data_IF_851480968461
#
_entry.id   IF_851480968461
#
_cell.length_a   1.000
_cell.length_b   1.000
_cell.length_c   1.000
_cell.angle_alpha   90.00
_cell.angle_beta   90.00
_cell.angle_gamma   90.00
#
_symmetry.space_group_name_H-M   'P 1'
#
loop_
_entity.id
_entity.type
_entity.pdbx_description
1 polymer ?
#
# COMPACT_ATOMS: atom_id res chain seq x y z
N UNK A 1 -25.99 51.62 -7.24
CA UNK A 1 -24.51 50.20 -7.33
C UNK A 1 -23.70 50.90 -5.54
N UNK A 2 -23.68 50.12 -5.04
CA UNK A 2 -22.81 50.10 -3.51
C UNK A 2 -21.44 49.80 -3.48
N UNK A 3 -20.48 51.00 -3.63
CA UNK A 3 -19.24 50.00 -3.40
C UNK A 3 -18.94 50.44 -2.02
N UNK A 4 -18.70 48.72 -1.54
CA UNK A 4 -18.44 48.80 -0.17
C UNK A 4 -16.85 49.22 -0.50
N UNK A 5 -16.23 50.01 0.77
CA UNK A 5 -15.16 50.53 1.19
C UNK A 5 -14.63 49.34 2.01
N UNK A 6 -13.35 48.55 1.69
CA UNK A 6 -12.53 47.42 1.39
C UNK A 6 -11.57 47.61 2.09
N UNK A 7 -10.97 49.04 2.49
CA UNK A 7 -9.85 49.59 3.29
C UNK A 7 -9.82 48.83 4.44
N UNK A 8 -10.66 48.88 5.20
CA UNK A 8 -10.55 48.12 6.78
C UNK A 8 -10.47 47.56 6.81
N UNK A 9 -11.08 46.27 6.07
CA UNK A 9 -10.30 44.53 5.94
C UNK A 9 -9.06 44.80 5.19
N UNK A 10 -8.71 45.86 4.21
CA UNK A 10 -7.39 45.19 4.42
C UNK A 10 -6.03 45.49 5.28
N UNK A 11 -6.66 46.88 6.22
CA UNK A 11 -5.51 47.02 6.97
C UNK A 11 -5.57 46.18 8.30
N UNK A 12 -6.85 45.30 8.92
CA UNK A 12 -7.31 44.24 9.97
C UNK A 12 -6.07 43.26 9.23
N UNK A 13 -5.97 42.49 7.95
CA UNK A 13 -5.05 41.63 7.30
C UNK A 13 -4.19 41.89 7.55
N UNK A 14 -3.27 43.07 7.39
CA UNK A 14 -2.08 43.71 7.48
C UNK A 14 -1.32 43.59 8.62
N UNK A 15 -2.18 43.59 10.05
CA UNK A 15 -1.95 43.88 11.23
C UNK A 15 -1.41 42.35 11.55
N UNK A 16 -2.51 41.32 10.78
CA UNK A 16 -3.15 39.87 11.24
C UNK A 16 -1.56 39.14 10.65
N UNK A 17 -1.13 39.69 9.49
CA UNK A 17 0.11 39.05 8.44
C UNK A 17 1.55 39.56 9.58
N UNK A 18 1.55 40.66 10.21
CA UNK A 18 2.87 41.25 10.71
C UNK A 18 2.90 40.62 11.85
N UNK A 19 1.51 40.26 12.95
CA UNK A 19 1.62 39.72 13.91
C UNK A 19 2.16 38.11 13.79
N UNK A 20 1.75 37.35 12.76
CA UNK A 20 2.00 36.10 12.36
C UNK A 20 3.63 36.07 12.17
N UNK A 21 4.24 36.85 11.26
CA UNK A 21 5.94 36.89 11.00
C UNK A 21 6.51 37.19 11.94
N UNK A 22 6.44 38.00 12.99
CA UNK A 22 6.63 38.40 14.02
C UNK A 22 6.31 36.83 14.90
N UNK A 23 5.79 36.14 14.82
CA UNK A 23 5.56 35.38 16.44
C UNK A 23 6.86 33.84 15.49
N UNK A 24 6.61 34.10 13.89
CA UNK A 24 7.56 32.85 13.40
C UNK A 24 9.26 33.41 13.48
N UNK A 25 9.33 34.85 14.07
CA UNK A 25 10.76 35.12 14.14
C UNK A 25 11.11 34.90 15.58
N UNK A 26 10.03 35.10 16.45
CA UNK A 26 10.68 34.99 17.69
C UNK A 26 10.60 33.30 18.27
N UNK A 27 9.70 32.93 17.61
CA UNK A 27 10.01 30.99 17.67
C UNK A 27 11.13 30.27 17.58
N UNK A 28 12.17 31.26 16.66
CA UNK A 28 13.28 30.71 16.24
C UNK A 28 14.65 30.84 17.06
N UNK A 29 15.09 29.66 17.83
CA UNK A 29 16.01 29.45 19.11
C UNK A 29 16.97 30.17 17.76
N UNK A 30 17.98 31.22 18.22
CA UNK A 30 18.84 31.77 17.79
C UNK A 30 20.04 30.36 17.53
N UNK A 31 20.00 30.64 15.71
CA UNK A 31 21.34 29.31 15.57
C UNK A 31 22.67 29.92 16.14
N UNK A 32 23.06 29.17 16.92
CA UNK A 32 24.46 29.29 17.51
C UNK A 32 25.27 28.92 16.42
N UNK A 33 26.01 29.73 15.60
CA UNK A 33 27.87 29.45 15.30
C UNK A 33 28.35 27.91 15.69
N UNK A 34 28.17 26.58 15.35
CA UNK A 34 28.79 25.30 15.74
C UNK A 34 30.96 26.32 15.62
N UNK A 35 31.53 25.86 16.89
CA UNK A 35 33.29 26.32 16.77
C UNK A 35 33.65 25.24 15.81
N UNK A 36 34.21 25.14 15.15
CA UNK A 36 35.14 24.37 14.53
C UNK A 36 35.94 24.21 15.27
N UNK A 37 36.13 22.97 15.09
CA UNK A 37 37.11 22.37 16.29
C UNK A 37 38.42 22.57 15.81
N UNK A 38 39.53 23.21 16.48
CA UNK A 38 41.02 22.99 15.97
C UNK A 38 40.96 22.18 15.33
N UNK A 39 42.21 22.28 14.40
CA UNK A 39 43.07 20.78 14.20
C UNK A 39 43.83 20.17 15.45
N UNK A 40 44.15 19.45 16.11
CA UNK A 40 45.30 19.04 16.84
C UNK A 40 46.09 18.39 16.24
N UNK A 41 47.03 18.60 17.09
CA UNK A 41 48.32 18.34 15.76
C UNK A 41 48.94 16.61 16.06
N UNK A 42 48.96 16.41 14.97
CA UNK A 42 49.21 14.53 14.78
C UNK A 42 49.92 14.18 15.78
N UNK A 43 50.12 13.23 16.92
CA UNK A 43 50.66 12.76 17.76
C UNK A 43 50.41 10.84 17.66
N UNK A 44 51.56 10.17 17.64
CA UNK A 44 51.18 9.11 17.84
C UNK A 44 50.57 7.64 17.84
N UNK A 45 50.86 6.83 16.68
CA UNK A 45 50.19 5.49 16.27
C UNK A 45 51.02 4.48 17.61
N UNK A 46 49.77 4.33 18.75
CA UNK A 46 50.29 3.04 19.36
C UNK A 46 49.23 2.82 20.82
N UNK A 47 47.89 2.98 20.80
CA UNK A 47 46.96 2.84 21.58
C UNK A 47 45.74 2.29 21.23
N UNK A 48 45.25 1.00 21.34
CA UNK A 48 44.00 0.90 21.29
C UNK A 48 43.11 1.37 22.04
N UNK A 49 42.29 2.20 21.66
CA UNK A 49 41.23 2.84 22.58
C UNK A 49 39.87 2.36 22.59
N UNK A 50 40.05 1.50 23.90
CA UNK A 50 38.93 0.92 24.34
C UNK A 50 37.67 2.01 24.72
N UNK A 51 37.01 2.08 23.87
CA UNK A 51 35.70 3.36 23.76
C UNK A 51 35.00 2.39 24.67
N UNK A 52 34.09 3.13 25.78
CA UNK A 52 33.16 2.17 26.18
C UNK A 52 31.67 2.47 25.28
N UNK A 53 31.07 1.29 24.96
CA UNK A 53 30.17 1.50 23.97
C UNK A 53 29.09 3.04 24.56
N UNK A 54 29.60 3.74 23.02
CA UNK A 54 28.46 5.36 23.20
C UNK A 54 27.45 4.30 23.95
N UNK A 55 26.75 5.00 24.80
CA UNK A 55 24.72 4.50 24.48
C UNK A 55 24.30 5.69 23.24
N UNK A 56 24.43 4.65 22.32
CA UNK A 56 23.45 4.64 21.21
C UNK A 56 22.10 5.16 21.43
N UNK A 57 21.70 5.95 21.94
CA UNK A 57 20.17 6.14 22.44
C UNK A 57 19.80 5.69 20.92
N UNK A 58 19.28 4.52 21.16
CA UNK A 58 18.15 4.06 20.40
C UNK A 58 17.87 4.83 19.39
N UNK A 59 17.38 4.60 18.20
CA UNK A 59 16.85 5.86 17.64
C UNK A 59 15.00 5.17 17.91
N UNK A 60 14.55 6.39 17.48
CA UNK A 60 13.16 5.95 18.64
C UNK A 60 12.69 5.07 17.60
N UNK A 61 11.74 4.30 17.79
CA UNK A 61 10.49 3.00 17.49
C UNK A 61 10.83 3.23 16.03
N UNK A 62 11.00 3.26 14.84
CA UNK A 62 10.10 3.56 13.69
C UNK A 62 9.12 2.59 13.71
N UNK A 63 7.83 3.37 13.55
CA UNK A 63 6.95 2.79 13.34
C UNK A 63 6.72 2.33 12.25
N UNK A 64 7.68 2.15 11.08
CA UNK A 64 7.39 2.06 9.68
C UNK A 64 8.70 0.73 9.83
N UNK A 65 7.97 -0.68 8.73
CA UNK A 65 9.28 -1.50 8.48
C UNK A 65 10.48 -0.76 7.50
N UNK A 66 11.75 -1.77 7.64
CA UNK A 66 12.79 -0.48 6.81
C UNK A 66 12.59 -1.17 5.79
N UNK A 67 12.77 -0.07 4.44
CA UNK A 67 12.90 -0.52 3.46
C UNK A 67 13.80 -0.93 2.60
N UNK A 68 13.87 -2.22 2.02
CA UNK A 68 15.13 -3.36 1.63
C UNK A 68 15.32 -3.04 0.35
N UNK A 69 16.93 -2.93 0.35
CA UNK A 69 17.48 -3.03 -1.37
C UNK A 69 17.30 -4.45 -1.67
N UNK A 70 17.11 -4.43 -3.60
CA UNK A 70 17.36 -5.36 -4.06
C UNK A 70 19.43 -5.29 -4.52
N UNK A 71 19.40 -6.95 -3.61
CA UNK A 71 21.07 -7.48 -4.49
C UNK A 71 21.15 -7.49 -6.31
N UNK A 72 22.62 -6.17 -6.46
CA UNK A 72 22.52 -6.88 -8.12
C UNK A 72 23.18 -8.12 -8.40
N UNK A 73 22.68 -8.10 -9.51
CA UNK A 73 23.75 -9.37 -10.25
C UNK A 73 24.84 -8.78 -11.25
N UNK A 74 25.23 -9.18 -12.36
CA UNK A 74 25.84 -8.36 -13.27
C UNK A 74 25.12 -7.69 -14.26
N UNK A 75 25.91 -6.21 -13.91
CA UNK A 75 24.96 -5.64 -15.18
C UNK A 75 24.97 -5.90 -16.09
N UNK A 76 23.76 -5.74 -17.12
CA UNK A 76 23.31 -6.57 -18.57
C UNK A 76 23.98 -5.37 -19.38
N UNK A 77 24.58 -4.34 -19.30
CA UNK A 77 25.21 -3.52 -19.96
C UNK A 77 25.95 -2.31 -19.16
N UNK A 78 26.98 -1.73 -19.90
CA UNK A 78 27.77 -0.58 -19.33
C UNK A 78 26.87 0.11 -19.21
N UNK A 79 25.87 0.52 -19.74
CA UNK A 79 24.59 1.57 -19.40
C UNK A 79 23.95 1.29 -18.45
N UNK A 80 23.63 -0.06 -17.91
CA UNK A 80 23.21 -0.52 -16.81
C UNK A 80 23.98 -0.24 -15.59
N UNK A 81 25.54 -0.84 -15.66
CA UNK A 81 26.33 -0.06 -14.68
C UNK A 81 26.88 1.43 -14.36
N UNK A 82 26.75 1.71 -15.08
CA UNK A 82 27.14 3.72 -15.61
C UNK A 82 25.75 4.02 -14.31
N UNK A 83 24.73 3.77 -14.93
CA UNK A 83 23.40 4.04 -13.78
C UNK A 83 23.76 3.46 -12.81
N UNK A 84 24.48 2.46 -12.31
CA UNK A 84 24.62 1.79 -10.67
C UNK A 84 25.58 2.34 -10.08
N UNK A 85 26.78 3.01 -11.20
CA UNK A 85 27.93 4.01 -10.44
C UNK A 85 27.54 5.40 -10.14
N UNK A 86 26.57 5.88 -11.02
CA UNK A 86 25.96 6.98 -10.52
C UNK A 86 25.46 7.38 -9.14
N UNK A 87 24.37 6.35 -9.12
CA UNK A 87 23.47 5.98 -7.95
C UNK A 87 24.40 5.70 -6.83
N UNK A 88 25.31 4.89 -6.84
CA UNK A 88 26.43 4.38 -5.28
C UNK A 88 27.22 5.67 -5.12
N UNK A 89 27.63 6.78 -6.37
CA UNK A 89 27.74 8.08 -5.84
C UNK A 89 27.17 9.13 -5.45
N UNK A 90 25.59 8.55 -5.26
CA UNK A 90 24.95 9.82 -4.52
C UNK A 90 24.23 10.71 -6.17
N UNK A 91 24.87 10.58 -7.35
CA UNK A 91 24.34 11.26 -8.31
C UNK A 91 22.56 10.88 -8.88
N UNK A 92 22.02 10.86 -7.90
CA UNK A 92 19.90 10.13 -7.83
C UNK A 92 19.29 11.02 -8.89
N UNK A 93 19.71 12.17 -9.84
CA UNK A 93 19.25 12.95 -10.27
C UNK A 93 19.26 12.58 -11.42
N UNK A 94 20.71 12.25 -11.98
CA UNK A 94 21.71 11.79 -13.06
C UNK A 94 21.20 10.27 -13.48
N UNK A 95 21.42 8.93 -12.17
CA UNK A 95 20.94 7.86 -12.67
C UNK A 95 19.54 7.28 -12.83
N UNK A 96 18.63 8.57 -12.13
CA UNK A 96 17.03 9.01 -12.62
C UNK A 96 16.93 8.92 -13.91
N UNK A 97 17.58 10.16 -14.41
CA UNK A 97 17.00 10.85 -15.95
C UNK A 97 17.73 9.46 -16.56
N UNK A 98 18.67 8.73 -16.87
CA UNK A 98 18.97 7.67 -17.25
C UNK A 98 18.33 6.62 -17.38
N UNK A 99 17.85 6.13 -16.04
CA UNK A 99 17.11 5.03 -16.07
C UNK A 99 15.92 5.53 -16.77
N UNK A 100 15.34 6.87 -16.77
CA UNK A 100 13.73 6.85 -17.21
C UNK A 100 13.89 6.53 -18.97
N UNK A 101 14.84 7.03 -19.58
CA UNK A 101 15.66 7.07 -20.99
C UNK A 101 16.01 5.54 -20.91
N UNK A 102 16.39 5.13 -20.28
CA UNK A 102 16.52 3.19 -20.45
C UNK A 102 15.45 2.99 -20.59
N UNK A 103 14.57 2.89 -19.98
CA UNK A 103 12.61 2.46 -19.68
C UNK A 103 12.00 2.70 -20.57
N UNK A 104 12.23 3.64 -21.66
CA UNK A 104 11.19 4.39 -22.84
C UNK A 104 11.76 3.02 -23.80
N UNK A 105 12.86 2.29 -23.90
CA UNK A 105 13.26 1.80 -25.08
C UNK A 105 12.06 0.33 -24.75
N UNK A 106 11.36 0.43 -26.14
CA UNK A 106 10.15 -0.72 -26.23
C UNK A 106 10.88 -2.12 -26.33
N UNK A 107 10.24 -3.22 -26.10
CA UNK A 107 11.04 -4.32 -25.70
C UNK A 107 12.10 -5.00 -25.37
N UNK A 108 12.54 -4.21 -24.20
CA UNK A 108 13.81 -4.41 -23.14
C UNK A 108 13.41 -6.33 -23.36
N UNK A 109 14.81 -6.71 -22.78
CA UNK A 109 14.69 -8.16 -22.37
C UNK A 109 14.38 -8.55 -20.75
N UNK A 110 13.92 -9.32 -20.56
CA UNK A 110 13.79 -9.51 -19.04
C UNK A 110 14.79 -9.60 -18.47
N UNK A 111 15.90 -9.87 -18.64
CA UNK A 111 17.23 -9.87 -17.63
C UNK A 111 17.11 -7.65 -17.40
N UNK A 112 17.09 -7.28 -18.60
CA UNK A 112 17.18 -5.66 -18.30
C UNK A 112 16.68 -5.28 -17.60
N UNK A 113 14.73 -5.83 -17.38
CA UNK A 113 13.91 -5.04 -16.86
C UNK A 113 14.21 -5.51 -15.59
N UNK A 114 14.16 -6.70 -15.09
CA UNK A 114 14.61 -7.22 -13.98
C UNK A 114 15.84 -6.45 -13.14
N UNK A 115 16.69 -6.02 -14.05
CA UNK A 115 17.96 -5.11 -13.61
C UNK A 115 17.45 -4.04 -13.07
N UNK A 116 16.99 -3.18 -14.06
CA UNK A 116 16.26 -2.18 -14.01
C UNK A 116 15.20 -1.52 -13.26
N UNK A 117 14.50 -2.76 -12.76
CA UNK A 117 13.50 -3.11 -11.45
C UNK A 117 14.75 -2.48 -9.95
N UNK A 118 15.79 -3.29 -9.82
CA UNK A 118 16.26 -3.27 -8.99
C UNK A 118 17.15 -1.70 -8.59
N UNK A 119 17.34 -1.21 -10.00
CA UNK A 119 17.84 -0.02 -9.54
C UNK A 119 16.95 1.30 -8.96
N UNK A 120 15.71 1.17 -9.92
CA UNK A 120 14.19 1.91 -9.58
C UNK A 120 14.16 1.89 -8.19
N UNK A 121 14.00 0.44 -7.42
CA UNK A 121 13.95 0.10 -6.02
C UNK A 121 14.73 0.38 -5.09
N UNK A 122 16.13 0.27 -5.65
CA UNK A 122 17.42 1.10 -4.45
C UNK A 122 17.21 2.79 -4.66
N UNK A 123 17.16 3.23 -5.76
CA UNK A 123 16.90 4.64 -6.42
C UNK A 123 15.79 5.14 -5.21
N UNK A 124 14.91 4.52 -5.01
CA UNK A 124 13.53 4.65 -4.08
C UNK A 124 14.02 4.73 -2.36
N UNK A 125 14.91 3.62 -2.49
CA UNK A 125 15.27 4.01 -0.87
C UNK A 125 15.90 4.75 -0.47
N UNK A 126 17.04 5.30 -1.44
CA UNK A 126 17.91 6.27 -1.14
C UNK A 126 17.11 7.55 -1.31
N UNK A 127 16.26 7.87 -2.13
CA UNK A 127 15.16 8.85 -2.13
C UNK A 127 14.48 9.35 -0.44
N UNK A 128 13.79 8.07 -0.39
CA UNK A 128 13.19 7.97 1.31
C UNK A 128 14.02 8.76 2.08
N UNK A 129 15.22 8.01 2.18
CA UNK A 129 16.07 8.29 3.34
C UNK A 129 16.92 9.73 3.01
N UNK A 130 17.12 10.57 1.94
CA UNK A 130 16.78 11.96 2.25
C UNK A 130 15.78 13.25 1.89
N UNK A 131 14.78 12.24 1.36
CA UNK A 131 13.43 12.90 0.88
C UNK A 131 12.02 12.72 1.76
N UNK A 132 12.16 11.52 2.30
CA UNK A 132 11.38 10.64 3.14
C UNK A 132 10.38 9.91 1.97
N UNK A 133 9.36 9.65 2.40
CA UNK A 133 8.46 8.45 1.88
C UNK A 133 7.70 9.17 0.33
N UNK A 134 7.26 10.38 0.56
CA UNK A 134 6.36 10.72 -0.62
C UNK A 134 7.22 10.86 -2.04
N UNK A 135 8.49 11.21 -1.94
CA UNK A 135 9.64 11.09 -3.01
C UNK A 135 9.59 9.58 -3.28
N UNK A 136 9.91 8.45 -2.89
CA UNK A 136 10.26 7.18 -3.01
C UNK A 136 8.94 6.49 -3.76
N UNK A 137 7.76 7.07 -3.65
CA UNK A 137 6.76 6.36 -4.31
C UNK A 137 6.99 5.80 -6.01
N UNK A 138 7.45 7.04 -6.34
CA UNK A 138 7.78 7.47 -7.61
C UNK A 138 8.28 6.33 -8.73
N UNK A 139 9.95 5.70 -7.63
CA UNK A 139 10.98 4.77 -7.90
C UNK A 139 10.33 3.73 -7.75
N UNK A 140 9.30 3.02 -6.56
CA UNK A 140 8.66 2.01 -6.29
C UNK A 140 8.00 1.33 -7.15
N UNK A 141 7.00 2.77 -7.75
CA UNK A 141 5.90 2.62 -8.82
C UNK A 141 6.68 1.62 -10.13
N UNK A 142 7.79 2.71 -10.60
CA UNK A 142 8.40 2.12 -11.71
C UNK A 142 9.35 0.52 -11.66
N UNK A 143 9.82 0.77 -10.49
CA UNK A 143 10.19 -0.94 -9.94
C UNK A 143 8.99 -2.23 -9.89
N UNK A 144 7.88 -1.78 -9.59
CA UNK A 144 7.05 -2.90 -9.82
C UNK A 144 6.59 -2.76 -11.14
N UNK A 145 6.43 -1.47 -11.68
CA UNK A 145 5.66 -1.63 -13.17
C UNK A 145 7.18 -2.87 -14.37
N UNK A 146 8.27 -2.96 -14.02
CA UNK A 146 8.98 -3.46 -14.50
C UNK A 146 9.13 -4.88 -13.92
N UNK A 147 9.23 -4.98 -12.87
CA UNK A 147 9.03 -6.04 -12.27
C UNK A 147 7.99 -6.84 -11.24
N UNK A 148 6.87 -6.95 -11.91
CA UNK A 148 5.54 -6.94 -11.34
C UNK A 148 5.10 -8.00 -10.08
N UNK A 149 6.27 -9.50 -9.95
CA UNK A 149 6.28 -10.42 -9.06
C UNK A 149 7.42 -10.19 -8.02
N UNK A 150 8.01 -9.27 -8.27
CA UNK A 150 9.52 -8.95 -7.28
C UNK A 150 8.86 -8.71 -5.88
N UNK A 151 9.13 -9.77 -4.84
CA UNK A 151 8.86 -9.65 -3.80
C UNK A 151 9.62 -7.77 -2.84
N UNK A 152 10.53 -8.17 -3.26
CA UNK A 152 11.43 -6.65 -2.35
C UNK A 152 10.58 -5.52 -3.27
N UNK A 153 10.42 -5.41 -4.18
CA UNK A 153 9.76 -4.41 -4.98
C UNK A 153 7.98 -4.00 -4.03
N UNK A 154 7.94 -5.09 -4.27
CA UNK A 154 6.64 -5.09 -3.88
C UNK A 154 6.28 -4.69 -2.58
N UNK A 155 6.97 -5.25 -1.91
CA UNK A 155 6.76 -4.94 -0.21
C UNK A 155 7.15 -3.77 -0.13
N UNK A 156 8.44 -2.97 -0.67
CA UNK A 156 8.33 -1.23 -0.54
C UNK A 156 7.46 -0.28 -1.02
N UNK A 157 6.97 -0.59 -1.84
CA UNK A 157 5.86 -0.17 -2.66
C UNK A 157 4.72 -0.18 -1.53
N UNK A 158 4.78 -1.05 -1.33
CA UNK A 158 3.16 -1.37 0.03
C UNK A 158 3.49 -0.61 1.25
N UNK A 159 4.62 -0.45 1.46
CA UNK A 159 5.10 0.32 2.82
C UNK A 159 5.17 1.66 2.80
N UNK A 160 5.51 2.20 1.40
CA UNK A 160 5.34 3.69 1.40
C UNK A 160 4.15 4.00 1.05
N UNK A 161 2.83 3.32 0.04
CA UNK A 161 1.79 3.57 0.68
C UNK A 161 0.86 3.29 1.48
N UNK A 162 1.30 2.34 2.84
CA UNK A 162 1.16 2.66 3.88
C UNK A 162 1.25 3.34 5.10
N UNK A 163 2.95 3.72 4.82
CA UNK A 163 3.10 5.13 5.53
C UNK A 163 2.69 6.16 5.26
N UNK A 164 2.14 6.05 4.35
CA UNK A 164 1.48 7.91 3.46
C UNK A 164 -0.13 7.52 3.75
N UNK A 165 -0.76 6.10 3.78
CA UNK A 165 -2.27 6.23 3.65
C UNK A 165 -2.51 6.43 2.87
N UNK A 166 -1.96 5.93 1.53
CA UNK A 166 -1.92 6.32 0.04
C UNK A 166 -3.15 6.02 -0.56
N UNK A 167 -4.46 6.30 -0.90
CA UNK A 167 -5.81 5.91 -1.74
C UNK A 167 -5.07 4.59 -2.75
N UNK A 168 -3.79 4.21 -2.87
CA UNK A 168 -3.49 2.98 -3.68
C UNK A 168 -3.56 2.37 -3.27
N UNK A 169 -3.51 1.90 -1.41
CA UNK A 169 -3.58 0.40 -0.93
C UNK A 169 -4.72 -0.23 -0.31
N UNK A 170 -5.06 -0.28 -1.45
CA UNK A 170 -6.49 -1.39 -1.91
C UNK A 170 -5.79 -2.85 -1.24
N UNK A 171 -7.45 -3.00 -0.89
CA UNK A 171 -7.52 -4.79 -0.59
C UNK A 171 -7.19 -5.39 -1.96
N UNK A 172 -7.45 -4.94 -2.85
CA UNK A 172 -7.25 -6.19 -4.08
C UNK A 172 -5.42 -6.15 -4.14
N UNK A 173 -4.87 -4.75 -4.23
CA UNK A 173 -3.36 -4.84 -3.98
C UNK A 173 -3.02 -5.35 -2.77
N UNK A 174 -2.96 -5.05 -1.83
CA UNK A 174 -2.60 -6.53 -0.58
C UNK A 174 -2.93 -7.42 -0.90
N UNK A 175 -4.26 -8.05 -1.27
CA UNK A 175 -4.53 -8.72 -1.41
C UNK A 175 -3.49 -9.66 -2.78
N UNK A 176 -3.19 -9.29 -3.74
CA UNK A 176 -2.47 -9.57 -4.34
C UNK A 176 -0.73 -9.43 -4.19
N UNK A 177 -0.51 -8.83 -3.85
CA UNK A 177 0.63 -8.70 -2.92
C UNK A 177 0.77 -10.35 -1.63
N UNK A 178 -0.01 -10.39 -0.79
CA UNK A 178 -0.02 -11.28 0.00
C UNK A 178 -0.09 -13.03 -0.63
N UNK A 179 -0.39 -13.09 -1.94
CA UNK A 179 0.00 -14.20 -2.63
C UNK A 179 1.16 -14.10 -3.47
N UNK A 180 2.02 -12.90 -3.90
CA UNK A 180 3.52 -13.16 -4.49
C UNK A 180 4.05 -13.20 -3.29
N UNK A 181 3.86 -12.84 -1.87
CA UNK A 181 4.84 -12.72 -0.18
C UNK A 181 4.25 -13.04 0.57
N UNK A 182 3.30 -14.74 0.43
CA UNK A 182 2.84 -14.84 1.57
C UNK A 182 3.33 -15.18 3.24
N UNK A 183 4.75 -15.03 3.25
CA UNK A 183 5.31 -15.45 4.20
C UNK A 183 5.93 -14.32 5.14
N UNK A 184 5.47 -12.78 4.21
CA UNK A 184 5.84 -11.42 4.71
C UNK A 184 4.88 -11.22 5.84
N UNK A 185 5.11 -10.86 6.63
CA UNK A 185 4.41 -10.35 8.12
C UNK A 185 4.05 -8.93 7.73
N UNK A 186 4.31 -8.08 7.18
CA UNK A 186 3.85 -6.49 7.04
C UNK A 186 2.82 -6.24 6.00
N UNK A 187 2.42 -7.19 4.96
CA UNK A 187 1.16 -7.12 4.00
C UNK A 187 0.01 -7.81 4.65
N UNK A 188 0.13 -8.59 5.51
CA UNK A 188 -0.87 -9.28 6.46
C UNK A 188 -1.31 -8.09 7.23
N UNK A 189 -0.25 -7.39 8.06
CA UNK A 189 -0.93 -6.21 8.64
C UNK A 189 -1.41 -5.21 8.23
N UNK A 190 -0.81 -5.15 7.11
CA UNK A 190 -1.54 -3.92 6.47
C UNK A 190 -3.08 -4.10 6.13
N UNK A 191 -3.11 -5.60 5.38
CA UNK A 191 -4.28 -6.00 5.14
C UNK A 191 -5.26 -6.01 6.49
N UNK A 192 -4.88 -6.58 7.71
CA UNK A 192 -5.80 -6.38 8.58
C UNK A 192 -6.04 -4.46 9.26
N UNK A 193 -5.14 -4.22 9.27
CA UNK A 193 -5.13 -2.66 9.54
C UNK A 193 -6.49 -2.21 8.38
N UNK A 194 -6.26 -2.36 7.33
CA UNK A 194 -7.07 -1.72 6.23
C UNK A 194 -8.70 -2.51 6.35
N UNK A 195 -9.19 -3.85 6.78
CA UNK A 195 -9.90 -4.26 7.45
C UNK A 195 -10.52 -3.53 8.68
N UNK A 196 -10.10 -3.69 9.86
CA UNK A 196 -10.06 -3.01 10.50
C UNK A 196 -10.99 -1.45 10.61
N UNK A 197 -9.99 -0.64 9.85
CA UNK A 197 -10.45 0.34 9.68
C UNK A 197 -11.64 0.74 9.06
N UNK A 198 -12.07 -0.13 7.92
CA UNK A 198 -13.38 -0.51 7.12
C UNK A 198 -14.75 -1.39 8.14
N UNK A 199 -14.37 -1.44 9.62
CA UNK A 199 -15.25 -2.04 10.32
C UNK A 199 -15.48 -3.81 10.30
N UNK A 200 -14.56 -3.97 9.20
CA UNK A 200 -14.35 -5.45 8.80
C UNK A 200 -13.83 -6.52 9.87
N UNK A 201 -14.32 -6.10 11.08
CA UNK A 201 -12.66 -6.95 11.89
C UNK A 201 -12.79 -8.57 12.48
N UNK A 202 -13.76 -8.77 11.74
CA UNK A 202 -13.84 -10.70 11.89
C UNK A 202 -12.95 -10.83 10.58
N UNK A 203 -13.00 -9.96 9.52
CA UNK A 203 -11.92 -10.10 8.18
C UNK A 203 -10.68 -9.96 8.45
N UNK A 204 -10.16 -9.48 9.89
CA UNK A 204 -8.64 -8.86 9.84
C UNK A 204 -8.02 -9.92 10.94
N UNK A 205 -9.06 -11.00 11.48
CA UNK A 205 -8.64 -11.86 12.16
C UNK A 205 -7.57 -12.79 11.67
N UNK A 206 -7.37 -13.62 10.42
CA UNK A 206 -7.21 -14.22 10.12
C UNK A 206 -5.82 -14.03 9.81
N UNK A 207 -5.60 -12.67 9.04
CA UNK A 207 -4.46 -11.99 8.79
C UNK A 207 -3.29 -12.11 9.71
N UNK A 208 -4.11 -11.62 11.11
CA UNK A 208 -3.18 -11.25 12.48
C UNK A 208 -2.40 -12.17 12.46
N UNK A 209 -3.33 -13.31 12.92
CA UNK A 209 -2.96 -14.55 13.25
C UNK A 209 -1.64 -15.09 12.29
N UNK A 210 -1.42 -14.87 10.75
CA UNK A 210 -0.65 -15.18 9.73
C UNK A 210 0.15 -14.42 10.16
N UNK A 211 -0.04 -13.35 10.45
CA UNK A 211 1.30 -12.25 10.45
C UNK A 211 2.18 -12.74 11.95
N UNK A 212 1.37 -13.19 12.91
CA UNK A 212 1.83 -13.39 14.26
C UNK A 212 2.98 -14.90 14.17
N UNK A 213 2.35 -15.52 13.25
CA UNK A 213 3.16 -16.43 12.71
C UNK A 213 4.53 -16.32 12.37
N UNK A 214 4.69 -15.65 11.69
CA UNK A 214 5.98 -14.78 11.09
C UNK A 214 6.81 -14.11 11.66
N UNK A 215 6.04 -13.31 12.13
CA UNK A 215 7.18 -12.32 13.44
C UNK A 215 8.05 -12.69 13.85
N UNK A 216 9.49 -12.61 13.39
CA UNK A 216 10.71 -12.98 14.45
C UNK A 216 11.41 -11.74 14.52
N UNK A 217 11.71 -11.38 16.13
CA UNK A 217 12.76 -10.43 16.19
C UNK A 217 12.70 -9.14 15.57
N UNK A 218 11.20 -8.62 15.00
CA UNK A 218 10.56 -7.63 14.64
C UNK A 218 9.93 -6.56 15.86
N UNK A 219 10.29 -5.71 16.47
CA UNK A 219 9.37 -4.67 17.61
C UNK A 219 8.67 -4.10 17.12
N UNK A 220 8.90 -3.63 16.38
CA UNK A 220 7.93 -2.76 15.51
C UNK A 220 6.88 -2.93 14.72
N UNK A 221 6.83 -4.41 14.12
CA UNK A 221 5.74 -4.85 13.42
C UNK A 221 5.17 -6.33 14.72
N UNK A 222 5.60 -6.22 16.01
CA UNK A 222 4.95 -7.14 16.80
C UNK A 222 3.55 -5.62 17.58
N UNK A 223 4.92 -4.60 17.47
CA UNK A 223 3.72 -3.31 18.42
C UNK A 223 2.93 -3.20 17.68
N UNK A 224 2.95 -2.82 16.00
CA UNK A 224 1.81 -3.21 15.04
C UNK A 224 0.94 -3.97 15.48
N UNK A 225 1.32 -5.18 15.64
CA UNK A 225 0.68 -6.46 15.93
C UNK A 225 -0.80 -6.47 17.04
N UNK A 226 0.10 -5.95 18.18
CA UNK A 226 -0.36 -6.12 19.15
C UNK A 226 -1.48 -5.03 19.41
N UNK A 227 -1.46 -3.76 18.54
CA UNK A 227 -3.10 -2.59 18.40
C UNK A 227 -3.59 -3.09 17.90
N UNK A 228 -3.16 -3.50 16.36
CA UNK A 228 -4.80 -3.96 15.78
C UNK A 228 -5.08 -5.37 16.69
N UNK A 229 -4.78 -6.01 17.21
CA UNK A 229 -5.43 -7.45 17.93
C UNK A 229 -5.96 -6.43 18.70
N UNK A 230 -5.93 -5.52 19.88
CA UNK A 230 -6.50 -4.74 20.72
C UNK A 230 -7.81 -3.90 20.12
N UNK A 231 -7.47 -3.41 19.21
CA UNK A 231 -8.44 -2.85 18.25
C UNK A 231 -9.71 -3.89 17.73
N UNK A 232 -9.58 -5.13 17.28
CA UNK A 232 -9.92 -6.18 16.91
C UNK A 232 -10.84 -6.78 17.87
N UNK A 233 -10.02 -7.21 19.64
CA UNK A 233 -10.95 -7.95 20.28
C UNK A 233 -12.15 -6.60 21.01
N UNK A 234 -11.04 -5.24 21.56
CA UNK A 234 -12.69 -4.00 22.10
C UNK A 234 -13.79 -4.19 20.66
N UNK A 235 -13.72 -4.36 19.60
CA UNK A 235 -14.49 -4.55 18.36
C UNK A 235 -15.51 -5.25 18.84
N UNK A 236 -15.25 -6.88 18.69
CA UNK A 236 -16.09 -7.70 19.22
C UNK A 236 -16.46 -8.04 20.69
N UNK A 237 -15.78 -7.23 21.41
CA UNK A 237 -17.01 -7.08 22.66
C UNK A 237 -17.78 -6.10 22.95
N UNK A 238 -17.91 -4.88 22.57
CA UNK A 238 -18.64 -4.19 21.53
C UNK A 238 -20.11 -4.85 20.83
N UNK A 239 -19.35 -5.33 20.42
CA UNK A 239 -20.66 -6.44 19.64
C UNK A 239 -21.16 -7.36 19.99
N UNK A 240 -20.81 -8.20 20.80
CA UNK A 240 -21.29 -9.11 22.11
C UNK A 240 -22.07 -8.26 22.93
N UNK A 241 -21.77 -7.03 23.49
CA UNK A 241 -22.71 -6.49 24.30
C UNK A 241 -23.42 -5.89 23.66
N UNK A 242 -23.84 -5.16 22.22
CA UNK A 242 -24.75 -4.95 22.08
C UNK A 242 -25.60 -5.83 21.57
N UNK A 243 -25.12 -7.46 21.32
CA UNK A 243 -26.21 -8.36 20.77
C UNK A 243 -27.18 -8.57 22.22
N UNK A 244 -26.41 -8.72 23.39
CA UNK A 244 -26.99 -8.77 24.59
C UNK A 244 -28.39 -7.82 24.97
N UNK A 245 -27.91 -6.76 24.70
CA UNK A 245 -28.67 -5.52 24.78
C UNK A 245 -30.34 -5.27 24.23
N UNK A 246 -29.97 -6.35 22.84
CA UNK A 246 -31.38 -6.27 22.00
C UNK A 246 -31.58 -7.42 22.82
N UNK A 247 -32.97 -7.27 23.54
CA UNK A 247 -34.10 -7.59 23.96
C UNK A 247 -34.58 -9.16 23.08
N UNK A 248 -34.04 -10.32 23.65
CA UNK A 248 -34.90 -11.72 22.88
C UNK A 248 -36.32 -10.65 23.10
N UNK A 249 -37.08 -10.12 22.35
CA UNK A 249 -38.57 -9.95 21.98
C UNK A 249 -39.29 -12.05 21.87
N UNK A 250 -39.39 -12.43 23.10
CA UNK A 250 -39.92 -13.70 22.93
C UNK A 250 -41.10 -13.51 21.91
N UNK A 251 -41.28 -14.61 21.10
CA UNK A 251 -41.89 -14.95 19.58
C UNK A 251 -43.38 -14.85 20.47
N UNK A 252 -44.15 -13.72 20.18
CA UNK A 252 -45.58 -12.83 20.54
C UNK A 252 -46.32 -14.70 20.28
N UNK A 253 -47.16 -15.14 21.04
CA UNK A 253 -48.05 -16.13 21.18
C UNK A 253 -48.74 -15.44 19.83
N UNK A 254 -48.84 -16.54 18.58
CA UNK A 254 -49.57 -16.29 17.64
C UNK A 254 -50.90 -16.44 18.11
N UNK A 255 -51.62 -14.65 18.89
CA UNK A 255 -53.23 -14.82 18.58
C UNK A 255 -53.74 -15.46 17.06
N UNK A 256 -55.03 -16.22 17.43
CA UNK A 256 -55.53 -17.01 16.43
C UNK A 256 -56.59 -15.72 15.82
N UNK A 257 -56.17 -15.41 14.29
CA UNK A 257 -56.93 -14.56 13.72
C UNK A 257 -58.33 -15.17 13.56
N UNK A 258 -59.71 -13.89 14.54
CA UNK A 258 -61.14 -14.47 14.30
C UNK A 258 -61.37 -13.61 12.80
N UNK A 259 -62.14 -14.71 12.16
CA UNK A 259 -62.66 -14.70 11.15
C UNK A 259 -63.79 -13.73 11.18
N UNK A 260 -63.66 -12.79 10.47
CA UNK A 260 -64.42 -11.82 10.49
C UNK A 260 -65.20 -12.02 9.29
N UNK A 261 -66.51 -12.68 9.46
CA UNK A 261 -67.56 -12.90 7.99
C UNK A 261 -68.14 -11.52 7.90
N UNK A 262 -68.19 -11.09 6.89
CA UNK A 262 -68.54 -9.99 5.74
C UNK A 262 -69.87 -9.74 5.51
N UNK A 263 -70.86 -8.78 5.87
CA UNK A 263 -71.77 -8.37 5.66
C UNK A 263 -72.63 -8.83 4.52
N UNK A 264 -73.52 -9.53 3.47
CA UNK A 264 -73.86 -10.02 2.07
C UNK A 264 -74.95 -8.57 1.67
N UNK A 265 -74.90 -8.48 0.82
CA UNK A 265 -76.28 -8.27 -0.31
C UNK A 265 -75.53 -6.93 -0.97
N UNK A 266 -75.66 -6.58 -1.94
CA UNK A 266 -76.72 -6.34 -3.78
C UNK A 266 -76.06 -7.19 -4.96
N UNK A 267 -76.58 -7.70 -6.00
CA UNK A 267 -76.11 -8.06 -6.78
C UNK A 267 -76.61 -6.95 -8.10
N UNK A 268 -75.97 -7.55 -9.33
CA UNK A 268 -75.10 -7.31 -10.42
C UNK A 268 -74.98 -6.85 -11.63
N UNK A 269 -73.72 -6.44 -12.61
CA UNK A 269 -74.12 -6.53 -13.95
C UNK A 269 -72.35 -6.46 -14.40
N UNK A 270 -72.67 -7.11 -16.02
CA UNK A 270 -70.89 -7.40 -16.37
C UNK A 270 -70.81 -6.59 -17.41
N UNK A 271 -69.27 -6.74 -17.97
CA UNK A 271 -68.55 -6.23 -19.07
C UNK A 271 -67.38 -6.24 -19.43
N UNK A 272 -66.42 -6.58 -19.51
CA UNK A 272 -66.42 -7.71 -20.92
C UNK A 272 -65.05 -7.66 -21.18
N UNK A 273 -64.49 -8.71 -21.61
CA UNK A 273 -63.43 -8.82 -22.81
C UNK A 273 -62.10 -8.08 -22.17
N UNK A 274 -60.74 -9.67 -21.87
CA UNK A 274 -59.57 -9.77 -22.97
C UNK A 274 -58.76 -8.70 -23.23
N UNK A 275 -57.27 -8.64 -23.25
CA UNK A 275 -56.35 -9.55 -23.92
C UNK A 275 -54.92 -9.93 -23.00
N UNK A 276 -54.58 -11.18 -22.65
CA UNK A 276 -53.47 -11.50 -23.13
C UNK A 276 -52.08 -10.66 -23.65
N UNK A 277 -50.89 -11.23 -23.15
CA UNK A 277 -50.02 -10.84 -22.99
C UNK A 277 -49.04 -10.81 -24.26
N UNK A 278 -47.70 -11.53 -24.34
CA UNK A 278 -46.73 -12.04 -23.12
C UNK A 278 -45.22 -11.27 -23.56
N UNK A 279 -44.46 -12.04 -22.15
CA UNK A 279 -43.35 -12.13 -22.61
C UNK A 279 -42.40 -12.38 -23.89
N UNK A 280 -41.46 -12.45 -23.69
CA UNK A 280 -39.63 -12.96 -24.14
C UNK A 280 -39.30 -12.09 -24.18
N UNK A 281 -37.56 -13.02 -23.82
CA UNK A 281 -37.33 -14.25 -24.12
C UNK A 281 -35.57 -13.85 -23.36
N UNK A 282 -35.22 -14.98 -22.83
CA UNK A 282 -33.68 -15.39 -22.18
C UNK A 282 -33.60 -16.63 -23.35
N UNK A 283 -32.16 -16.31 -23.73
CA UNK A 283 -31.30 -17.30 -25.00
C UNK A 283 -30.06 -18.03 -24.30
N UNK A 284 -30.61 -19.28 -24.70
CA UNK A 284 -29.60 -20.28 -24.33
C UNK A 284 -28.93 -20.92 -25.31
N UNK A 285 -27.33 -21.13 -25.13
CA UNK A 285 -26.18 -21.67 -25.40
C UNK A 285 -27.11 -23.29 -26.04
N UNK A 286 -26.61 -23.98 -26.98
CA UNK A 286 -25.51 -25.19 -27.42
C UNK A 286 -24.30 -25.14 -28.47
N UNK A 287 -23.80 -26.16 -28.34
CA UNK A 287 -22.83 -26.98 -28.11
C UNK A 287 -21.45 -26.79 -28.20
N UNK A 288 -20.52 -28.11 -27.84
CA UNK A 288 -19.11 -27.95 -28.15
C UNK A 288 -19.25 -29.39 -28.87
N UNK A 289 -18.38 -29.57 -29.90
CA UNK A 289 -18.03 -31.36 -30.75
C UNK A 289 -16.94 -31.76 -30.49
N UNK A 290 -16.72 -33.05 -30.27
CA UNK A 290 -15.40 -33.66 -30.38
C UNK A 290 -14.74 -34.50 -31.54
N UNK A 291 -13.68 -34.54 -31.24
CA UNK A 291 -13.14 -35.61 -32.30
C UNK A 291 -12.16 -34.80 -33.54
N UNK A 292 -10.89 -34.53 -33.60
CA UNK A 292 -10.10 -35.48 -34.76
C UNK A 292 -8.52 -35.57 -34.13
N UNK A 293 -8.50 -36.48 -34.13
CA UNK A 293 -6.77 -37.34 -33.68
C UNK A 293 -6.23 -37.11 -35.48
N UNK A 294 -5.25 -36.61 -35.79
CA UNK A 294 -4.29 -36.26 -36.65
C UNK A 294 -2.92 -36.27 -36.73
N UNK A 295 -2.50 -37.56 -36.50
CA UNK A 295 -0.66 -37.36 -36.36
C UNK A 295 -0.05 -36.92 -37.22
N UNK A 296 1.36 -36.24 -37.19
CA UNK A 296 2.51 -36.28 -38.43
C UNK A 296 2.70 -35.23 -38.59
N UNK A 297 3.98 -35.28 -38.58
CA UNK A 297 5.39 -35.95 -38.73
C UNK A 297 6.58 -34.97 -37.93
N UNK A 298 7.44 -35.33 -37.19
CA UNK A 298 8.73 -35.04 -36.93
C UNK A 298 9.89 -34.55 -37.92
N UNK A 299 10.17 -33.42 -37.71
CA UNK A 299 11.92 -33.24 -39.14
C UNK A 299 12.87 -33.71 -38.14
N UNK A 300 13.33 -34.56 -38.62
CA UNK A 300 14.88 -35.28 -38.52
C UNK A 300 15.59 -34.03 -38.79
N UNK A 301 17.22 -33.98 -38.33
CA UNK A 301 17.96 -33.37 -38.33
C UNK A 301 18.66 -33.04 -39.71
N UNK A 302 19.34 -32.21 -40.48
CA UNK A 302 20.62 -32.52 -41.53
C UNK A 302 21.37 -32.67 -41.03
N UNK A 303 22.07 -33.34 -42.05
CA UNK A 303 23.64 -33.83 -41.74
C UNK A 303 24.78 -32.77 -42.10
N UNK A 304 25.69 -32.64 -41.42
CA UNK A 304 26.88 -32.31 -41.68
C UNK A 304 27.62 -33.43 -43.03
N UNK A 305 28.44 -32.45 -43.74
CA UNK A 305 29.52 -32.65 -43.98
C UNK A 305 29.77 -32.43 -45.73
N UNK A 306 31.01 -32.03 -46.46
CA UNK A 306 32.53 -31.75 -45.68
C UNK A 306 32.83 -30.55 -45.65
#
# INVERSE_FOLDING_TARGET
MYRRDISSTLRILAVLLGAFVFYHIWTQPPTTPVPVPASLPATNIDATPNFPPALVEPAPPQDIPRTRLIEFGEAPSAAHQQIRDDLDRGEYKLGESALRTLSEKPHAPARDKTYMAALWNNLGVQQEKLGGIVVSVKAFKQAVALAPRNPTALLNLTQAYWGLRHPSLTLQFLEGVTQIVPDDPFPHLALAELLIDKGRHLGAVPHLKRARARIHRDSNLTALLEKLEGKTAKAALRAQQAKTLVPTTKPAKQYPVQKLLPPQAESPTPSSMEHAGPASVAEQLPPADPASDASLPVPAPAEITP
#
